data_IF_008465507557
#
_entry.id   IF_008465507557
#
_cell.length_a   1.000
_cell.length_b   1.000
_cell.length_c   1.000
_cell.angle_alpha   90.00
_cell.angle_beta   90.00
_cell.angle_gamma   90.00
#
_symmetry.space_group_name_H-M   'P 1'
#
loop_
_entity.id
_entity.type
_entity.pdbx_description
1 polymer ?
#
# COMPACT_ATOMS: atom_id res chain seq x y z
N UNK A 1 -6.84 32.19 -15.55
CA UNK A 1 -6.28 31.91 -14.01
C UNK A 1 -5.22 32.30 -13.91
N UNK A 2 -4.26 30.90 -14.59
CA UNK A 2 -2.99 31.04 -14.62
C UNK A 2 -1.95 31.79 -14.73
N UNK A 3 -2.57 33.20 -15.45
CA UNK A 3 -1.98 34.34 -15.08
C UNK A 3 -2.07 35.47 -14.54
N UNK A 4 -3.05 35.57 -13.56
CA UNK A 4 -2.52 36.10 -12.17
C UNK A 4 -1.74 36.06 -11.40
N UNK A 5 -1.02 37.35 -11.15
CA UNK A 5 0.17 36.87 -10.05
C UNK A 5 -0.15 36.13 -8.41
N UNK A 6 -1.41 36.26 -8.28
CA UNK A 6 -1.48 35.96 -6.90
C UNK A 6 -1.56 34.04 -7.13
N UNK A 7 -2.40 33.42 -7.84
CA UNK A 7 -2.19 32.16 -8.34
C UNK A 7 -0.80 31.85 -8.42
N UNK A 8 0.23 32.57 -9.33
CA UNK A 8 1.58 32.16 -9.56
C UNK A 8 2.19 31.85 -8.37
N UNK A 9 1.90 33.11 -7.48
CA UNK A 9 2.45 33.09 -5.72
C UNK A 9 2.23 31.87 -4.95
N UNK A 10 1.16 31.51 -5.05
CA UNK A 10 0.47 30.35 -4.34
C UNK A 10 0.81 29.11 -5.03
N UNK A 11 0.67 28.87 -6.25
CA UNK A 11 1.47 27.71 -7.51
C UNK A 11 2.60 27.38 -6.84
N UNK A 12 3.16 28.52 -6.79
CA UNK A 12 5.04 28.35 -6.08
C UNK A 12 4.87 28.30 -5.39
N UNK A 13 4.35 28.45 -3.96
CA UNK A 13 4.32 27.94 -2.43
C UNK A 13 3.79 26.35 -2.80
N UNK A 14 3.14 26.53 -3.01
CA UNK A 14 2.63 25.17 -3.18
C UNK A 14 3.83 24.01 -3.64
N UNK A 15 4.25 23.71 -5.16
CA UNK A 15 4.82 23.54 -5.17
C UNK A 15 6.54 23.23 -4.48
N UNK A 16 6.93 24.45 -4.24
CA UNK A 16 8.00 24.12 -2.97
C UNK A 16 7.77 23.43 -1.66
N UNK A 17 6.22 23.45 -1.24
CA UNK A 17 6.08 22.62 -0.14
C UNK A 17 6.26 21.30 -0.25
N UNK A 18 5.67 20.86 -1.86
CA UNK A 18 5.92 19.38 -2.00
C UNK A 18 7.13 19.31 -2.27
N UNK A 19 7.50 19.51 -2.87
CA UNK A 19 9.50 19.40 -3.37
C UNK A 19 9.95 18.69 -1.55
N UNK A 20 9.81 20.01 -0.60
CA UNK A 20 10.13 20.12 0.54
C UNK A 20 10.24 18.73 1.37
N UNK A 21 8.25 18.29 1.16
CA UNK A 21 8.42 17.30 1.84
C UNK A 21 8.72 16.00 0.75
N UNK A 22 9.07 15.92 -0.46
CA UNK A 22 9.49 14.43 -1.30
C UNK A 22 10.87 14.54 -0.73
N UNK A 23 11.74 15.79 -0.24
CA UNK A 23 13.07 15.57 -0.30
C UNK A 23 13.44 14.82 1.26
N UNK A 24 12.51 15.30 2.15
CA UNK A 24 12.77 15.18 3.50
C UNK A 24 11.94 12.93 3.77
N UNK A 25 11.15 13.21 3.03
CA UNK A 25 10.77 11.43 2.89
C UNK A 25 11.87 10.73 2.24
N UNK A 26 11.16 9.47 1.85
CA UNK A 26 12.14 8.38 1.32
C UNK A 26 11.39 7.92 -0.17
N UNK A 27 10.83 9.05 -0.96
CA UNK A 27 10.35 9.16 -1.57
C UNK A 27 10.95 8.98 -2.74
N UNK A 28 11.87 9.77 -2.93
CA UNK A 28 12.59 8.86 -4.10
C UNK A 28 13.64 8.42 -4.33
N UNK A 29 13.96 7.15 -3.16
CA UNK A 29 14.82 6.38 -2.94
C UNK A 29 13.92 5.14 -3.64
N UNK A 30 12.05 5.41 -2.80
CA UNK A 30 11.44 4.69 -3.41
C UNK A 30 11.05 4.67 -5.03
N UNK A 31 10.85 5.34 -5.20
CA UNK A 31 10.94 5.81 -6.81
C UNK A 31 12.16 5.02 -7.91
N UNK A 32 13.24 5.28 -7.12
CA UNK A 32 14.38 3.97 -8.00
C UNK A 32 13.63 2.98 -7.95
N UNK A 33 13.36 2.10 -6.92
CA UNK A 33 12.82 0.56 -6.81
C UNK A 33 11.19 0.19 -8.11
N UNK A 34 10.96 0.97 -8.16
CA UNK A 34 9.33 1.56 -9.01
C UNK A 34 9.91 1.64 -10.51
N UNK A 35 11.08 2.31 -10.69
CA UNK A 35 11.59 2.46 -12.40
C UNK A 35 12.18 1.14 -12.60
N UNK A 36 12.87 0.38 -11.48
CA UNK A 36 13.43 -0.71 -11.88
C UNK A 36 12.09 -2.06 -12.51
N UNK A 37 11.85 -1.85 -11.31
CA UNK A 37 10.50 -3.09 -11.52
C UNK A 37 9.79 -2.63 -12.90
N UNK A 38 9.30 -1.47 -13.50
CA UNK A 38 8.51 -0.95 -14.43
C UNK A 38 9.58 -1.75 -15.77
N UNK A 39 11.07 -1.13 -15.54
CA UNK A 39 11.77 -1.40 -16.68
C UNK A 39 11.84 -2.95 -17.01
N UNK A 40 12.65 -3.78 -15.63
CA UNK A 40 12.11 -5.14 -16.41
C UNK A 40 10.83 -5.80 -16.05
N UNK A 41 9.60 -5.95 -15.51
CA UNK A 41 8.53 -6.51 -14.74
C UNK A 41 7.27 -5.67 -15.50
N UNK A 42 7.66 -4.79 -16.36
CA UNK A 42 6.68 -3.71 -16.73
C UNK A 42 5.21 -3.55 -16.02
N UNK A 43 5.59 -3.40 -14.39
CA UNK A 43 4.39 -3.30 -13.55
C UNK A 43 5.37 -2.68 -12.36
N UNK A 44 5.11 -1.40 -11.74
CA UNK A 44 5.72 -1.23 -10.39
C UNK A 44 4.53 -0.89 -9.30
N UNK A 45 4.91 -1.05 -7.95
CA UNK A 45 3.87 -1.28 -6.85
C UNK A 45 4.27 -0.07 -5.50
N UNK A 46 3.73 1.03 -5.48
CA UNK A 46 4.10 1.95 -4.17
C UNK A 46 3.09 2.49 -3.42
N UNK A 47 3.05 1.69 -1.92
CA UNK A 47 2.13 2.46 -1.28
C UNK A 47 2.39 3.73 -0.67
N UNK A 48 1.70 4.82 -0.62
CA UNK A 48 2.10 6.23 0.07
C UNK A 48 1.02 6.11 1.35
N UNK A 49 1.41 6.06 2.13
CA UNK A 49 0.71 6.86 3.97
C UNK A 49 1.23 7.94 4.30
N UNK A 50 0.17 8.18 5.11
CA UNK A 50 0.81 9.76 5.75
C UNK A 50 2.12 9.37 6.73
N UNK A 51 2.57 9.89 7.25
CA UNK A 51 3.79 9.77 8.17
C UNK A 51 3.86 10.93 8.88
N UNK A 52 3.79 10.86 10.53
CA UNK A 52 3.57 11.80 11.16
C UNK A 52 5.31 12.47 11.42
N UNK A 53 5.89 11.98 11.32
CA UNK A 53 7.28 12.61 11.06
C UNK A 53 7.79 13.23 9.80
N UNK A 54 7.51 12.92 8.65
CA UNK A 54 7.72 13.05 7.31
C UNK A 54 6.73 13.50 6.87
N UNK A 55 5.32 13.70 7.05
CA UNK A 55 4.31 13.81 6.15
C UNK A 55 3.84 12.94 5.54
N UNK A 56 4.79 11.74 4.97
CA UNK A 56 4.46 10.76 3.82
C UNK A 56 5.45 9.79 3.93
N UNK A 57 5.64 8.60 4.03
CA UNK A 57 5.79 7.60 4.03
C UNK A 57 5.54 6.65 2.71
N UNK A 58 6.74 6.53 2.00
CA UNK A 58 5.91 5.24 0.66
C UNK A 58 7.18 3.87 1.10
N UNK A 59 6.39 2.68 0.85
CA UNK A 59 6.77 1.53 0.72
C UNK A 59 6.78 0.88 -0.41
N UNK A 60 7.92 0.96 -1.26
CA UNK A 60 7.97 -0.21 -2.48
C UNK A 60 7.70 -1.21 -2.30
N UNK A 61 6.84 -2.14 -3.37
CA UNK A 61 6.92 -3.03 -3.47
C UNK A 61 7.42 -3.87 -5.16
N UNK A 62 8.52 -5.21 -4.92
CA UNK A 62 9.16 -5.91 -5.73
C UNK A 62 7.97 -7.31 -6.41
N UNK A 63 8.15 -7.53 -7.33
CA UNK A 63 7.34 -8.57 -8.22
C UNK A 63 7.64 -10.06 -7.47
N UNK A 64 6.25 -10.47 -7.20
CA UNK A 64 6.29 -11.71 -5.91
C UNK A 64 5.80 -11.08 -4.47
N UNK A 65 6.07 -10.09 -4.21
CA UNK A 65 5.32 -9.79 -3.05
C UNK A 65 3.77 -9.13 -2.80
N UNK A 66 2.88 -8.71 -4.19
CA UNK A 66 2.00 -8.24 -4.08
C UNK A 66 1.42 -8.88 -5.28
N UNK A 67 0.09 -8.62 -5.33
CA UNK A 67 -1.14 -8.98 -6.34
C UNK A 67 -1.82 -7.63 -6.35
N UNK A 68 -2.16 -7.40 -7.86
CA UNK A 68 -3.20 -6.69 -8.32
C UNK A 68 -4.46 -6.88 -8.91
N UNK A 69 -5.32 -6.18 -8.43
CA UNK A 69 -6.78 -6.59 -9.18
C UNK A 69 -7.40 -5.51 -9.81
N UNK A 70 -8.24 -5.86 -10.66
CA UNK A 70 -8.85 -4.31 -11.51
C UNK A 70 -10.47 -4.33 -11.54
N UNK A 71 -10.79 -2.92 -11.55
CA UNK A 71 -12.13 -2.79 -11.48
C UNK A 71 -12.96 -2.99 -13.11
N UNK A 72 -14.22 -3.24 -13.50
CA UNK A 72 -14.45 -3.87 -14.63
C UNK A 72 -14.03 -2.34 -15.59
N UNK A 73 -13.84 -1.06 -14.83
CA UNK A 73 -13.19 0.43 -15.77
C UNK A 73 -11.34 0.28 -16.33
N UNK A 74 -11.07 -0.91 -15.99
CA UNK A 74 -9.77 -1.28 -16.26
C UNK A 74 -8.67 -0.46 -15.27
N UNK A 75 -9.11 -0.28 -14.56
CA UNK A 75 -8.44 1.08 -13.59
C UNK A 75 -7.93 -0.40 -12.08
N UNK A 76 -7.02 -0.08 -11.87
CA UNK A 76 -6.66 -0.98 -10.62
C UNK A 76 -6.67 -0.62 -9.31
N UNK A 77 -7.96 -0.72 -8.54
CA UNK A 77 -8.57 -0.63 -7.21
C UNK A 77 -8.45 -1.42 -6.30
N UNK A 78 -7.54 -2.54 -6.65
CA UNK A 78 -7.31 -3.53 -5.26
C UNK A 78 -5.81 -4.23 -5.46
N UNK A 79 -5.43 -4.13 -3.91
CA UNK A 79 -3.99 -4.55 -4.35
C UNK A 79 -4.01 -5.82 -2.64
N UNK A 80 -3.29 -6.38 -2.92
CA UNK A 80 -2.99 -7.66 -1.72
C UNK A 80 -1.42 -7.86 -1.51
N UNK A 81 -0.92 -8.18 -0.38
CA UNK A 81 0.22 -8.75 -0.34
C UNK A 81 0.41 -9.90 0.97
N UNK A 82 1.10 -10.96 0.86
CA UNK A 82 1.67 -11.67 1.77
C UNK A 82 2.72 -11.67 2.27
N UNK A 83 2.94 -11.54 3.40
CA UNK A 83 4.20 -10.82 3.76
C UNK A 83 4.51 -11.69 5.76
N UNK A 84 5.84 -11.89 5.93
CA UNK A 84 6.29 -12.50 7.09
C UNK A 84 6.69 -11.67 8.33
N UNK A 85 6.37 -11.35 9.52
CA UNK A 85 6.27 -10.55 10.66
C UNK A 85 6.65 -11.29 11.87
N UNK A 86 7.81 -10.83 12.54
CA UNK A 86 8.17 -11.42 13.76
C UNK A 86 6.89 -11.61 14.81
N UNK A 87 6.67 -12.20 15.97
CA UNK A 87 5.77 -11.98 17.03
C UNK A 87 6.01 -10.70 17.19
N UNK A 88 7.29 -10.29 17.57
CA UNK A 88 7.64 -8.97 18.43
C UNK A 88 6.58 -7.78 17.45
N UNK A 89 7.18 -7.27 16.35
CA UNK A 89 6.31 -6.64 15.32
C UNK A 89 5.18 -6.94 15.14
N UNK A 90 4.40 -8.10 15.12
CA UNK A 90 2.52 -8.14 15.14
C UNK A 90 2.33 -7.50 16.75
N UNK A 91 2.82 -7.94 17.46
CA UNK A 91 2.12 -7.37 18.86
C UNK A 91 2.61 -5.57 19.01
N UNK A 92 3.50 -5.32 18.15
CA UNK A 92 4.05 -3.58 18.42
C UNK A 92 3.00 -3.14 17.70
N UNK A 93 3.21 -3.73 16.08
CA UNK A 93 1.89 -2.64 15.03
C UNK A 93 0.67 -3.19 15.90
N UNK A 94 0.15 -4.19 16.20
CA UNK A 94 -1.50 -4.60 16.06
C UNK A 94 -2.27 -4.40 17.20
N UNK A 95 -1.11 -4.83 18.36
CA UNK A 95 -1.67 -4.95 19.76
C UNK A 95 -1.44 -6.32 19.75
N UNK A 96 -0.93 -7.02 21.22
CA UNK A 96 -1.58 -8.40 21.92
C UNK A 96 -2.70 -8.65 22.07
N UNK A 97 -3.80 -8.08 22.02
CA UNK A 97 -5.27 -8.31 22.29
C UNK A 97 -6.19 -8.61 20.78
N UNK A 98 -5.66 -7.85 19.60
CA UNK A 98 -5.99 -8.39 18.43
C UNK A 98 -5.26 -9.27 17.84
N UNK A 99 -4.25 -9.82 18.68
CA UNK A 99 -3.41 -11.11 17.98
C UNK A 99 -4.57 -12.55 18.27
N UNK A 100 -3.37 -13.84 17.41
CA UNK A 100 -4.41 -14.91 17.70
C UNK A 100 -4.16 -15.61 18.98
N UNK A 101 -4.78 -16.54 19.30
CA UNK A 101 -4.69 -17.30 20.66
C UNK A 101 -2.87 -17.84 20.61
N UNK A 102 -3.17 -18.35 19.38
CA UNK A 102 -1.40 -19.04 18.91
C UNK A 102 -0.26 -17.53 18.86
N UNK A 103 -0.32 -16.70 18.41
CA UNK A 103 0.59 -15.71 18.42
C UNK A 103 0.54 -15.06 19.98
N UNK A 104 -0.17 -15.38 20.97
CA UNK A 104 -0.21 -14.27 22.31
C UNK A 104 0.73 -15.37 23.02
N UNK A 105 0.49 -17.22 22.88
CA UNK A 105 1.51 -17.40 23.29
C UNK A 105 2.38 -18.09 22.71
N UNK A 106 3.08 -17.82 21.95
CA UNK A 106 4.31 -17.34 21.73
C UNK A 106 5.16 -16.46 22.22
N UNK A 107 4.12 -14.90 22.38
CA UNK A 107 4.52 -13.88 22.94
C UNK A 107 5.08 -13.56 24.47
N UNK A 108 3.91 -14.90 25.38
CA UNK A 108 4.18 -14.70 26.80
C UNK A 108 5.28 -15.72 26.96
N UNK A 109 5.17 -16.99 26.22
CA UNK A 109 6.55 -17.86 26.14
C UNK A 109 8.16 -17.09 25.72
N UNK A 110 8.17 -15.94 25.14
CA UNK A 110 9.48 -15.01 25.23
C UNK A 110 9.75 -15.25 23.54
N UNK A 111 9.37 -16.29 23.03
CA UNK A 111 9.28 -16.35 21.60
C UNK A 111 9.08 -15.45 20.26
N UNK A 112 10.10 -14.00 20.66
CA UNK A 112 9.34 -13.09 20.05
C UNK A 112 10.17 -13.59 18.39
N UNK A 113 10.98 -14.06 17.71
CA UNK A 113 11.26 -13.96 16.83
C UNK A 113 10.88 -15.47 15.79
N UNK A 114 9.59 -15.49 16.19
CA UNK A 114 9.03 -16.62 15.27
C UNK A 114 8.48 -15.50 14.30
N UNK A 115 7.98 -16.38 13.34
CA UNK A 115 7.50 -15.62 12.06
C UNK A 115 6.02 -16.03 11.89
N UNK A 116 5.20 -14.92 11.58
CA UNK A 116 4.04 -14.86 11.51
C UNK A 116 3.71 -14.48 9.92
N UNK A 117 2.65 -15.49 9.65
CA UNK A 117 2.22 -14.74 8.15
C UNK A 117 1.16 -13.87 8.00
N UNK A 118 1.40 -12.62 8.26
CA UNK A 118 0.23 -11.99 7.79
C UNK A 118 -0.22 -11.17 5.82
N UNK A 119 -1.26 -11.44 5.81
CA UNK A 119 -2.60 -10.94 4.89
C UNK A 119 -1.90 -9.54 5.04
N UNK A 120 -2.38 -8.57 4.07
CA UNK A 120 -2.88 -7.43 4.10
C UNK A 120 -3.48 -6.99 2.79
N UNK A 121 -5.00 -6.87 2.46
CA UNK A 121 -5.67 -6.22 1.38
C UNK A 121 -6.07 -4.84 1.30
N UNK A 122 -5.94 -4.05 -0.01
CA UNK A 122 -7.31 -2.94 -0.06
C UNK A 122 -7.77 -3.28 -1.64
N UNK A 123 -9.00 -2.71 -0.99
CA UNK A 123 -10.29 -3.13 -2.08
C UNK A 123 -10.72 -2.04 -1.98
N UNK A 124 -11.98 -1.64 -3.24
CA UNK A 124 -13.13 -0.97 -2.81
C UNK A 124 -13.99 -1.26 -1.76
N UNK A 125 -14.60 -1.02 -0.76
CA UNK A 125 -15.29 -1.22 -0.24
C UNK A 125 -16.86 -1.02 -0.08
N UNK A 126 -17.37 -2.52 -0.72
CA UNK A 126 -18.71 -2.50 -1.17
C UNK A 126 -19.54 -2.91 0.09
N UNK A 127 -18.81 -2.90 1.26
CA UNK A 127 -20.55 -2.62 2.47
C UNK A 127 -20.18 -1.46 3.39
N UNK A 128 -19.66 -0.37 2.63
CA UNK A 128 -19.91 0.79 2.97
C UNK A 128 -21.33 1.43 3.45
N UNK A 129 -21.41 1.90 4.74
CA UNK A 129 -21.92 3.01 5.22
C UNK A 129 -21.91 4.38 4.82
N UNK A 130 -22.89 5.02 3.90
CA UNK A 130 -21.88 6.35 3.25
C UNK A 130 -22.73 7.42 4.77
N UNK A 131 -23.78 6.84 5.94
CA UNK A 131 -23.94 8.09 6.58
C UNK A 131 -22.76 8.05 8.15
N UNK A 132 -22.18 6.93 8.02
CA UNK A 132 -20.88 6.87 9.41
C UNK A 132 -19.65 7.59 8.72
N UNK A 133 -19.16 8.06 9.01
CA UNK A 133 -17.72 8.86 8.90
C UNK A 133 -16.37 8.76 10.18
N UNK A 134 -16.22 7.05 9.94
CA UNK A 134 -14.98 6.24 10.52
C UNK A 134 -14.15 5.85 9.62
N UNK A 135 -13.10 5.37 10.01
CA UNK A 135 -11.95 4.72 9.41
C UNK A 135 -12.51 3.39 8.47
N UNK A 136 -13.79 2.63 8.95
CA UNK A 136 -13.99 1.33 8.49
C UNK A 136 -15.14 1.73 7.34
N UNK A 137 -15.30 2.89 7.44
CA UNK A 137 -16.42 3.17 6.51
C UNK A 137 -15.82 4.25 5.14
N UNK A 138 -14.32 4.24 4.79
CA UNK A 138 -13.75 4.95 3.45
C UNK A 138 -14.12 4.02 2.54
N UNK A 139 -14.16 5.00 1.30
CA UNK A 139 -14.26 4.33 0.16
C UNK A 139 -13.35 2.96 -0.12
N UNK A 140 -12.21 2.72 0.16
CA UNK A 140 -11.73 1.83 0.49
C UNK A 140 -10.96 1.07 1.40
N UNK A 141 -11.33 -0.17 1.93
CA UNK A 141 -11.35 -1.07 2.84
C UNK A 141 -9.85 -1.26 2.79
N UNK A 142 -8.97 -1.62 4.08
CA UNK A 142 -7.66 -2.16 4.31
C UNK A 142 -7.76 -2.77 5.71
N UNK A 143 -7.08 -3.70 5.36
CA UNK A 143 -7.37 -5.31 6.18
C UNK A 143 -6.20 -5.86 6.56
N UNK A 144 -5.70 -6.47 7.22
CA UNK A 144 -5.16 -7.10 8.11
C UNK A 144 -5.39 -8.17 8.40
N UNK A 145 -5.01 -9.44 8.35
CA UNK A 145 -5.14 -10.79 8.58
C UNK A 145 -4.27 -11.24 9.11
N UNK A 146 -4.17 -11.99 9.95
CA UNK A 146 -2.94 -13.62 10.41
C UNK A 146 -3.70 -14.80 9.88
N UNK A 147 -2.65 -14.92 8.82
CA UNK A 147 -3.09 -16.47 7.75
C UNK A 147 -3.69 -17.71 8.38
N UNK A 148 -2.51 -17.71 9.42
CA UNK A 148 -2.46 -19.33 10.01
C UNK A 148 -3.53 -19.53 11.10
N UNK A 149 -4.56 -18.29 11.30
CA UNK A 149 -5.11 -18.25 12.47
C UNK A 149 -6.80 -19.41 11.78
N UNK A 150 -7.18 -20.01 12.83
CA UNK A 150 -8.02 -21.14 12.09
C UNK A 150 -9.58 -19.88 12.32
N UNK A 151 -9.33 -18.98 13.16
CA UNK A 151 -10.77 -17.72 12.72
C UNK A 151 -10.65 -16.75 12.24
N UNK A 152 -9.80 -16.57 11.36
CA UNK A 152 -9.80 -15.74 10.34
C UNK A 152 -9.71 -13.91 11.30
N UNK A 153 -9.01 -14.10 12.30
CA UNK A 153 -8.67 -12.92 12.92
C UNK A 153 -8.23 -11.90 12.42
N UNK A 154 -8.93 -10.97 12.38
CA UNK A 154 -8.65 -9.75 11.70
C UNK A 154 -7.57 -8.48 13.02
N UNK A 155 -6.12 -8.82 12.43
CA UNK A 155 -5.67 -7.97 12.90
C UNK A 155 -5.68 -6.22 12.90
N UNK A 156 -6.29 -5.39 11.88
CA UNK A 156 -6.63 -4.31 11.90
C UNK A 156 -7.52 -4.02 10.76
N UNK A 157 -8.64 -3.28 11.10
CA UNK A 157 -9.32 -2.91 9.87
C UNK A 157 -9.54 -1.50 9.79
N UNK A 158 -9.00 -1.03 8.38
CA UNK A 158 -9.01 0.82 8.62
C UNK A 158 -9.84 0.67 6.91
N UNK A 159 -9.22 1.95 6.46
CA UNK A 159 -9.77 2.39 5.05
C UNK A 159 -8.63 3.52 4.87
N UNK A 160 -9.20 3.95 3.47
CA UNK A 160 -8.50 5.24 2.79
C UNK A 160 -9.55 5.95 1.57
N UNK A 161 -9.55 7.29 1.95
CA UNK A 161 -10.42 8.49 1.44
C UNK A 161 -9.87 7.84 -0.30
N UNK A 162 -9.06 7.75 -0.89
CA UNK A 162 -8.82 7.62 -1.99
C UNK A 162 -7.59 5.86 -1.90
N UNK A 163 -7.68 5.87 -3.14
CA UNK A 163 -6.81 4.07 -3.32
C UNK A 163 -4.84 4.30 -3.40
N UNK A 164 -4.52 4.04 -1.98
CA UNK A 164 -3.24 4.51 -1.87
C UNK A 164 -2.12 4.02 -2.50
N UNK A 165 -2.18 3.25 -3.19
CA UNK A 165 -1.46 2.40 -4.54
C UNK A 165 -1.25 2.93 -5.47
N UNK A 166 -0.19 3.60 -5.82
CA UNK A 166 0.37 3.77 -6.71
C UNK A 166 0.94 2.33 -7.95
N UNK A 167 0.13 2.11 -8.89
CA UNK A 167 0.57 1.09 -9.93
C UNK A 167 0.98 1.36 -11.20
N UNK A 168 1.86 1.74 -11.42
CA UNK A 168 2.37 2.65 -12.65
C UNK A 168 2.67 0.93 -13.44
N UNK A 169 2.22 0.93 -14.77
CA UNK A 169 2.07 -0.13 -15.70
C UNK A 169 2.79 0.47 -17.17
N UNK A 170 3.58 -0.06 -17.86
CA UNK A 170 4.11 0.48 -18.62
C UNK A 170 3.61 0.27 -20.26
N UNK A 171 3.53 -0.65 -20.56
CA UNK A 171 2.29 -1.07 -21.40
C UNK A 171 1.42 -2.12 -21.21
N UNK A 172 0.24 -1.80 -21.43
CA UNK A 172 -0.80 -2.72 -21.18
C UNK A 172 -1.48 -2.72 -22.38
N UNK A 173 -1.63 -4.58 -22.55
CA UNK A 173 -2.52 -4.80 -23.67
C UNK A 173 -3.80 -5.14 -23.30
N UNK A 174 -4.85 -5.06 -23.82
CA UNK A 174 -6.03 -5.41 -23.86
C UNK A 174 -6.65 -5.35 -22.46
N UNK A 175 -7.03 -6.61 -21.53
CA UNK A 175 -7.86 -6.80 -20.68
C UNK A 175 -6.32 -6.61 -19.40
N UNK A 176 -5.11 -6.94 -19.60
CA UNK A 176 -4.21 -7.54 -18.85
C UNK A 176 -4.17 -6.43 -17.28
N UNK A 177 -3.70 -7.30 -16.54
CA UNK A 177 -3.96 -6.25 -14.94
C UNK A 177 -2.06 -5.90 -14.75
N UNK A 178 -1.59 -6.29 -15.42
CA UNK A 178 -0.15 -6.22 -15.37
C UNK A 178 0.74 -5.64 -16.99
N UNK A 179 1.30 -5.00 -16.55
CA UNK A 179 2.05 -4.11 -18.29
C UNK A 179 3.09 -5.23 -18.31
N UNK A 180 3.61 -5.03 -19.69
CA UNK A 180 4.82 -5.63 -20.33
C UNK A 180 5.70 -4.26 -20.29
N UNK A 181 7.02 -4.89 -20.47
CA UNK A 181 8.05 -4.22 -20.02
C UNK A 181 8.82 -4.14 -21.35
N UNK A 182 9.78 -3.47 -21.63
CA UNK A 182 10.52 -3.05 -22.82
C UNK A 182 11.60 -3.92 -22.88
N UNK A 183 11.95 -4.71 -21.91
CA UNK A 183 12.66 -6.27 -21.98
C UNK A 183 11.94 -7.68 -22.20
N UNK A 184 10.60 -7.61 -21.84
CA UNK A 184 9.89 -8.38 -22.48
C UNK A 184 9.63 -8.10 -23.66
N UNK A 185 9.56 -7.16 -24.47
CA UNK A 185 9.13 -6.84 -25.87
C UNK A 185 10.46 -6.99 -27.08
N UNK A 186 11.61 -7.39 -26.30
CA UNK A 186 13.00 -7.32 -26.70
C UNK A 186 13.20 -9.50 -26.72
N UNK A 187 12.64 -9.85 -25.68
CA UNK A 187 12.87 -11.23 -25.32
C UNK A 187 12.33 -11.82 -25.98
N UNK A 188 11.01 -11.64 -26.71
CA UNK A 188 9.83 -12.43 -27.26
C UNK A 188 9.52 -12.13 -28.60
#
# INVERSE_FOLDING_TARGET
LMEQSDVKQWLFAVEKTMRDIFSRSNLYNSLQTVYEELAVFGTGALLISEDFDDVIRCYPFTVGEYGLAQSHRLQVDTFYREFNMTVAQVVEQFGLDKCSDSVRTMFKSGQLDKWVEVLHVIEPNSAREYDKKDNQNMPYHSCYVEKASKNERKLLESGYEEFPILAPRWHVTGVDIYGRSPGMDVLG
#
